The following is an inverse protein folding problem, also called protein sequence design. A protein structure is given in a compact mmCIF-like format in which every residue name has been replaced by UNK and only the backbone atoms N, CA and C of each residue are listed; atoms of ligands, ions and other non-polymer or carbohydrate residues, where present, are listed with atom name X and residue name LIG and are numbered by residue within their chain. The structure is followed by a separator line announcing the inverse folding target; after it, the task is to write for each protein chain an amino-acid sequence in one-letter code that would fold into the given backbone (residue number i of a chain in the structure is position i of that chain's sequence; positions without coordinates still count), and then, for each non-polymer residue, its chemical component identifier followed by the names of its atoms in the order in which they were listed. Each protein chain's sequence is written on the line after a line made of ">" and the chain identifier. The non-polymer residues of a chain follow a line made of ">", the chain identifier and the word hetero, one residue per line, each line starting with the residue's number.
data_IF_171794711601
#
_entry.id   IF_171794711601
#
_cell.length_a   1.000
_cell.length_b   1.000
_cell.length_c   1.000
_cell.angle_alpha   90.00
_cell.angle_beta   90.00
_cell.angle_gamma   90.00
#
_symmetry.space_group_name_H-M   'P 1'
#
loop_
_entity.id
_entity.type
_entity.pdbx_description
1 polymer ?
#
# COMPACT_ATOMS: atom_id res chain seq x y z
N UNK A 1 7.45 9.86 -6.33
CA UNK A 1 6.62 8.74 -6.61
C UNK A 1 6.77 7.78 -7.92
N UNK A 2 6.58 8.80 -9.16
CA UNK A 2 7.47 7.81 -10.01
C UNK A 2 8.78 7.60 -10.60
N UNK A 3 9.18 8.35 -9.99
CA UNK A 3 10.79 8.41 -10.28
C UNK A 3 11.34 7.22 -9.19
N UNK A 4 10.87 7.08 -8.23
CA UNK A 4 11.06 5.71 -6.90
C UNK A 4 10.12 4.40 -7.84
N UNK A 5 9.29 4.20 -8.41
CA UNK A 5 8.79 3.08 -9.32
C UNK A 5 9.97 3.12 -10.29
N UNK A 6 10.21 4.14 -11.13
CA UNK A 6 11.16 3.96 -12.58
C UNK A 6 12.82 3.23 -11.64
N UNK A 7 13.13 3.78 -10.77
CA UNK A 7 14.55 3.38 -9.92
C UNK A 7 14.58 2.03 -10.10
N UNK A 8 13.37 1.67 -9.39
CA UNK A 8 13.19 -0.03 -9.21
C UNK A 8 13.17 -0.80 -10.18
N UNK A 9 11.74 -0.60 -11.47
CA UNK A 9 12.23 -0.92 -12.41
C UNK A 9 13.58 -1.02 -13.15
N UNK A 10 14.01 0.13 -13.29
CA UNK A 10 15.30 0.14 -13.97
C UNK A 10 16.27 -0.91 -13.30
N UNK A 11 16.49 -1.18 -11.64
CA UNK A 11 16.91 -2.23 -11.32
C UNK A 11 16.87 -3.40 -11.51
N UNK A 12 15.44 -4.02 -11.73
CA UNK A 12 14.93 -4.66 -12.41
C UNK A 12 15.46 -5.50 -13.66
N UNK A 13 15.72 -4.67 -14.64
CA UNK A 13 16.38 -4.69 -16.05
C UNK A 13 17.45 -4.91 -15.85
N UNK A 14 18.25 -4.05 -15.29
CA UNK A 14 19.43 -4.14 -15.23
C UNK A 14 19.93 -5.38 -14.53
N UNK A 15 19.67 -6.04 -13.43
CA UNK A 15 20.17 -7.38 -12.68
C UNK A 15 20.03 -8.82 -14.25
N UNK A 16 19.69 -8.34 -15.57
CA UNK A 16 19.22 -9.70 -16.21
C UNK A 16 20.70 -9.63 -17.37
N UNK A 17 21.41 -8.40 -17.57
CA UNK A 17 22.03 -7.42 -18.56
C UNK A 17 23.13 -7.69 -18.24
N UNK A 18 23.62 -7.78 -16.63
CA UNK A 18 25.32 -6.85 -16.64
C UNK A 18 25.99 -8.21 -16.85
N UNK A 19 26.34 -9.08 -18.12
CA UNK A 19 27.35 -9.56 -18.46
C UNK A 19 28.09 -9.24 -19.76
N UNK A 20 28.19 -7.84 -19.82
CA UNK A 20 29.27 -7.25 -21.13
C UNK A 20 29.83 -5.58 -20.55
N UNK A 21 30.90 -5.68 -20.29
CA UNK A 21 31.81 -4.51 -20.85
C UNK A 21 31.79 -3.32 -19.51
N UNK A 22 33.15 -3.87 -19.37
CA UNK A 22 33.77 -2.72 -18.14
C UNK A 22 34.11 -1.06 -17.91
N UNK A 23 34.04 -1.32 -16.79
CA UNK A 23 35.34 0.46 -16.37
C UNK A 23 33.91 1.74 -16.48
N UNK A 24 34.43 2.07 -14.79
CA UNK A 24 34.31 3.28 -14.22
C UNK A 24 34.11 3.60 -13.20
N UNK A 25 33.93 3.72 -11.98
CA UNK A 25 33.89 3.94 -10.99
C UNK A 25 33.40 3.35 -9.57
N UNK A 26 33.83 3.12 -8.37
CA UNK A 26 33.78 2.57 -7.21
C UNK A 26 33.45 0.96 -7.19
N UNK A 27 33.55 -0.36 -7.21
CA UNK A 27 33.25 -1.22 -7.24
C UNK A 27 32.27 -1.00 -5.64
N UNK A 28 31.25 -0.81 -5.42
CA UNK A 28 30.41 -1.51 -4.80
C UNK A 28 29.87 -2.75 -4.23
N UNK A 29 30.88 -3.43 -3.76
CA UNK A 29 30.51 -4.57 -3.42
C UNK A 29 29.16 -4.70 -3.89
N UNK A 30 28.75 -6.09 -5.15
CA UNK A 30 27.44 -6.27 -6.03
C UNK A 30 26.18 -6.40 -4.46
N UNK A 31 26.99 -6.70 -3.37
CA UNK A 31 25.99 -7.61 -2.01
C UNK A 31 25.74 -6.46 -1.46
N UNK A 32 26.56 -5.24 -1.28
CA UNK A 32 26.27 -4.09 -0.74
C UNK A 32 25.09 -3.26 -1.19
N UNK A 33 25.28 -2.88 -2.97
CA UNK A 33 24.39 -2.70 -3.28
C UNK A 33 22.83 -3.00 -3.42
N UNK A 34 22.93 -4.57 -3.39
CA UNK A 34 21.78 -5.28 -3.41
C UNK A 34 21.24 -5.17 -1.80
N UNK A 35 21.70 -5.29 -0.91
CA UNK A 35 21.45 -4.59 0.73
C UNK A 35 20.77 -3.48 0.32
N UNK A 36 21.58 -2.51 0.66
CA UNK A 36 20.84 -0.98 -0.05
C UNK A 36 19.45 -0.97 -0.78
N UNK A 37 19.37 -1.35 -1.96
CA UNK A 37 18.47 -1.27 -2.88
C UNK A 37 17.09 -1.86 -1.87
N UNK A 38 17.65 -3.25 -1.42
CA UNK A 38 16.56 -3.76 -0.58
C UNK A 38 15.98 -3.26 0.86
N UNK A 39 16.62 -2.69 0.91
CA UNK A 39 16.54 -1.61 2.29
C UNK A 39 15.77 -0.10 1.60
N UNK A 40 15.99 0.32 0.96
CA UNK A 40 15.34 1.33 0.40
C UNK A 40 13.69 0.91 -0.36
N UNK A 41 13.71 -0.06 -0.84
CA UNK A 41 12.26 -0.38 -1.03
C UNK A 41 11.64 -0.80 -0.49
N UNK A 42 12.38 -1.59 0.55
CA UNK A 42 11.54 -1.49 2.31
C UNK A 42 10.70 -0.69 3.20
N UNK A 43 12.30 0.82 3.32
CA UNK A 43 11.80 1.66 4.02
C UNK A 43 10.65 2.99 2.89
N UNK A 44 10.69 2.52 1.77
CA UNK A 44 9.52 3.08 0.92
C UNK A 44 8.32 2.31 0.65
N UNK A 45 8.47 1.50 1.20
CA UNK A 45 7.59 0.71 1.32
C UNK A 45 6.48 1.09 2.83
N UNK A 46 7.41 0.70 3.99
CA UNK A 46 6.74 1.29 5.19
C UNK A 46 6.61 2.35 5.40
N UNK A 47 6.98 3.09 5.13
CA UNK A 47 6.83 4.85 5.49
C UNK A 47 5.93 5.21 4.23
N UNK A 48 5.57 4.47 3.01
CA UNK A 48 4.25 4.47 2.59
C UNK A 48 3.02 4.39 3.72
N UNK A 49 3.03 3.13 4.28
CA UNK A 49 1.94 2.64 4.85
C UNK A 49 1.43 3.84 6.24
N UNK A 50 2.90 3.88 7.05
CA UNK A 50 2.67 4.98 7.55
C UNK A 50 2.00 6.20 7.67
N UNK A 51 2.35 6.78 6.15
CA UNK A 51 1.87 8.13 5.83
C UNK A 51 0.68 7.97 5.28
N UNK A 52 0.07 6.85 5.00
CA UNK A 52 -1.22 6.50 4.13
C UNK A 52 -2.31 6.65 4.92
N UNK A 53 -1.56 5.95 6.52
CA UNK A 53 -2.67 5.20 7.16
C UNK A 53 -3.06 6.69 8.25
N UNK A 54 -1.87 7.11 9.38
CA UNK A 54 -1.71 8.03 10.12
C UNK A 54 -1.86 9.55 9.48
N UNK A 55 -0.99 10.03 8.81
CA UNK A 55 -0.41 11.28 7.67
C UNK A 55 -1.96 11.68 7.07
N UNK A 56 -1.92 10.85 6.25
CA UNK A 56 -2.55 11.08 4.88
C UNK A 56 -4.17 11.47 5.18
N UNK A 57 -4.37 10.14 5.72
CA UNK A 57 -5.83 10.31 5.85
C UNK A 57 -6.89 10.82 6.89
N UNK A 58 -5.60 11.45 8.07
CA UNK A 58 -6.00 12.20 9.55
C UNK A 58 -6.07 13.51 8.97
N UNK A 59 -4.97 14.13 8.13
CA UNK A 59 -5.02 15.50 7.69
C UNK A 59 -6.16 15.44 6.70
N UNK A 60 -6.12 14.55 5.54
CA UNK A 60 -7.54 15.10 5.00
C UNK A 60 -8.81 15.13 5.35
N UNK A 61 -8.98 14.07 6.43
CA UNK A 61 -10.78 14.35 6.93
C UNK A 61 -10.70 15.39 7.95
N UNK A 62 -9.75 16.16 8.03
CA UNK A 62 -9.82 17.58 9.05
C UNK A 62 -10.16 18.62 8.04
N UNK A 63 -9.71 18.95 6.85
CA UNK A 63 -9.54 19.53 6.07
C UNK A 63 -10.24 20.21 4.52
N UNK A 64 -10.37 18.73 4.39
CA UNK A 64 -11.56 18.60 2.95
C UNK A 64 -13.13 18.63 3.37
N UNK A 65 -13.46 18.68 2.68
CA UNK A 65 -15.05 18.04 2.58
C UNK A 65 -15.30 16.76 2.20
N UNK A 66 -15.99 16.03 3.15
CA UNK A 66 -16.27 14.79 3.02
C UNK A 66 -16.55 14.09 1.22
N UNK A 67 -17.09 15.11 0.11
CA UNK A 67 -16.91 14.32 -1.11
C UNK A 67 -15.66 14.62 -2.21
N UNK A 68 -14.93 16.09 -1.57
CA UNK A 68 -13.14 16.49 -2.08
C UNK A 68 -12.25 15.50 -1.32
N UNK A 69 -12.22 14.79 -0.49
CA UNK A 69 -12.02 13.92 0.79
C UNK A 69 -12.33 12.21 -0.17
N UNK A 70 -13.15 12.27 -0.54
CA UNK A 70 -13.51 10.76 -1.36
C UNK A 70 -13.15 10.89 -2.86
N UNK A 71 -13.05 11.86 -3.38
CA UNK A 71 -12.83 12.47 -5.02
C UNK A 71 -11.12 11.80 -4.55
N UNK A 72 -10.19 12.30 -3.41
CA UNK A 72 -8.92 11.90 -3.30
C UNK A 72 -8.79 10.55 -2.93
N UNK A 73 -9.44 9.77 -2.12
CA UNK A 73 -9.55 8.41 -2.02
C UNK A 73 -9.48 7.82 -3.10
N UNK A 74 -10.62 7.76 -3.93
CA UNK A 74 -10.81 7.48 -5.65
C UNK A 74 -9.74 7.18 -6.20
N UNK A 75 -8.70 8.45 -5.99
CA UNK A 75 -7.38 8.24 -6.96
C UNK A 75 -6.47 7.77 -6.04
N UNK A 76 -6.70 7.84 -4.35
CA UNK A 76 -5.21 7.49 -3.72
C UNK A 76 -5.43 5.88 -3.62
N UNK A 77 -6.18 4.98 -3.22
CA UNK A 77 -6.26 3.73 -3.03
C UNK A 77 -6.08 3.07 -3.64
N UNK A 78 -6.30 3.09 -5.63
CA UNK A 78 -5.11 2.17 -6.86
C UNK A 78 -4.21 2.44 -6.71
N UNK A 79 -3.52 3.91 -6.64
CA UNK A 79 -2.23 4.20 -6.58
C UNK A 79 -1.30 3.10 -5.31
N UNK A 80 -1.94 3.65 -4.33
CA UNK A 80 -1.46 3.10 -3.05
C UNK A 80 -1.40 1.72 -2.79
N UNK A 81 -2.52 1.02 -3.19
CA UNK A 81 -2.22 -0.83 -2.84
C UNK A 81 -1.25 -1.32 -4.12
N UNK A 82 -1.75 -0.60 -5.63
CA UNK A 82 -0.51 -0.72 -6.51
C UNK A 82 0.81 -0.71 -6.51
N UNK A 83 1.07 0.22 -6.07
CA UNK A 83 2.64 0.53 -5.29
C UNK A 83 3.21 -0.42 -3.82
N UNK A 84 2.51 -0.14 -3.18
CA UNK A 84 3.02 -0.95 -2.01
C UNK A 84 2.91 -2.59 -2.64
N UNK A 85 2.60 -3.56 -3.20
CA UNK A 85 2.16 -4.77 -3.77
C UNK A 85 3.34 -4.88 -4.64
N UNK A 86 4.05 -4.14 -5.20
CA UNK A 86 4.97 -4.21 -6.43
C UNK A 86 6.33 -3.98 -5.47
N UNK A 87 5.96 -2.83 -4.69
CA UNK A 87 7.58 -3.00 -3.89
C UNK A 87 7.99 -4.44 -2.72
N UNK A 88 6.64 -4.36 -2.08
CA UNK A 88 6.40 -5.92 -1.41
C UNK A 88 6.93 -6.74 -2.63
N UNK A 89 6.75 -7.00 -3.36
CA UNK A 89 6.98 -8.40 -4.22
C UNK A 89 8.55 -8.17 -4.60
N UNK A 90 8.68 -6.90 -4.75
CA UNK A 90 10.30 -6.68 -4.84
C UNK A 90 10.96 -7.51 -4.04
N UNK A 91 10.27 -6.30 -2.62
CA UNK A 91 11.04 -7.24 -1.25
C UNK A 91 11.44 -8.71 -0.74
N UNK A 92 10.38 -9.47 -0.88
CA UNK A 92 10.17 -10.59 -1.15
C UNK A 92 10.62 -11.40 -2.28
N UNK A 93 11.02 -10.96 -3.42
CA UNK A 93 12.06 -11.58 -4.45
C UNK A 93 13.25 -11.93 -3.72
N UNK A 94 13.70 -10.57 -3.82
CA UNK A 94 15.09 -10.10 -3.04
C UNK A 94 15.53 -10.53 -1.71
N UNK A 95 14.69 -10.55 -0.83
CA UNK A 95 14.93 -11.60 0.19
C UNK A 95 15.25 -13.09 0.55
N UNK A 96 14.36 -13.47 -0.36
CA UNK A 96 14.61 -14.97 -0.99
C UNK A 96 16.12 -15.02 -1.48
N UNK A 97 16.07 -13.84 -2.84
CA UNK A 97 17.92 -14.36 -3.43
C UNK A 97 18.50 -14.48 -2.34
N UNK A 98 18.32 -13.30 -1.45
CA UNK A 98 19.86 -13.57 -0.15
C UNK A 98 19.90 -14.74 0.52
N UNK A 99 18.68 -15.19 1.32
CA UNK A 99 18.21 -16.68 1.66
C UNK A 99 19.31 -18.05 1.20
N UNK A 100 18.62 -17.73 -0.34
CA UNK A 100 19.32 -18.65 -1.25
C UNK A 100 20.83 -18.53 -1.51
N UNK A 101 21.49 -16.85 -1.84
CA UNK A 101 22.69 -16.86 -1.83
C UNK A 101 23.54 -17.32 -0.54
N UNK A 102 22.83 -16.86 0.55
CA UNK A 102 23.55 -16.89 1.70
C UNK A 102 23.34 -18.17 2.25
N UNK A 103 22.52 -19.02 2.12
CA UNK A 103 22.22 -20.81 2.60
C UNK A 103 21.84 -20.61 4.06
N UNK A 104 20.92 -19.56 4.45
CA UNK A 104 20.28 -19.72 5.51
C UNK A 104 18.70 -20.09 5.17
N UNK A 105 18.17 -21.02 6.24
CA UNK A 105 17.43 -21.55 5.95
C UNK A 105 16.80 -22.19 7.70
N UNK A 106 17.05 -21.14 8.17
CA UNK A 106 16.29 -20.94 9.91
C UNK A 106 14.71 -20.97 9.76
N UNK A 107 14.57 -21.20 11.20
CA UNK A 107 12.61 -20.73 11.06
C UNK A 107 12.50 -19.29 11.34
N UNK A 108 13.61 -18.57 11.58
CA UNK A 108 13.38 -16.96 11.74
C UNK A 108 13.21 -16.51 10.00
N UNK A 109 13.83 -16.72 9.31
CA UNK A 109 13.74 -16.68 7.48
C UNK A 109 12.56 -17.48 7.20
N UNK A 110 12.35 -18.51 7.75
CA UNK A 110 10.96 -19.05 7.16
C UNK A 110 9.82 -18.27 7.24
N UNK A 111 10.01 -17.27 8.42
CA UNK A 111 8.44 -17.05 9.41
C UNK A 111 8.55 -15.81 8.49
N UNK A 112 10.01 -14.99 8.54
CA UNK A 112 9.98 -13.83 7.75
C UNK A 112 9.18 -13.98 6.18
N UNK A 113 9.77 -15.06 5.41
CA UNK A 113 9.47 -15.35 4.04
C UNK A 113 7.75 -15.45 4.20
N UNK A 114 6.66 -16.20 4.81
CA UNK A 114 5.64 -16.18 5.44
C UNK A 114 5.04 -15.18 5.06
N UNK A 115 5.60 -13.97 6.34
CA UNK A 115 5.28 -12.99 7.15
C UNK A 115 5.40 -11.87 5.63
N UNK A 116 6.06 -11.87 4.75
CA UNK A 116 6.35 -10.91 3.20
C UNK A 116 5.14 -11.40 2.37
N UNK A 117 4.96 -12.61 2.13
CA UNK A 117 4.31 -13.16 1.68
C UNK A 117 2.91 -12.78 1.68
N UNK A 118 2.36 -13.15 2.90
CA UNK A 118 0.90 -13.10 3.87
C UNK A 118 0.52 -11.03 3.33
N UNK A 119 1.50 -10.17 3.74
CA UNK A 119 1.70 -8.71 3.19
C UNK A 119 1.47 -8.64 1.71
N UNK A 120 2.15 -9.32 0.70
CA UNK A 120 1.89 -9.44 -0.42
C UNK A 120 0.75 -10.21 -0.76
N UNK A 121 0.15 -10.71 -0.47
CA UNK A 121 -0.72 -11.47 -1.18
C UNK A 121 -2.13 -10.51 -0.85
N UNK A 122 -2.11 -10.22 0.62
CA UNK A 122 -3.33 -9.07 1.17
C UNK A 122 -3.22 -7.96 0.24
N UNK A 123 -1.89 -6.90 -0.08
CA UNK A 123 -2.13 -5.86 -0.38
C UNK A 123 -2.69 -5.70 -2.15
N UNK A 124 -2.08 -7.52 -2.49
CA UNK A 124 -2.29 -7.02 -3.87
C UNK A 124 -4.23 -7.98 -4.41
N UNK A 125 -4.72 -8.90 -3.01
CA UNK A 125 -6.14 -8.74 -2.92
C UNK A 125 -7.00 -7.77 -2.88
N UNK A 126 -6.44 -6.84 -2.07
CA UNK A 126 -6.91 -5.34 -1.88
C UNK A 126 -7.02 -4.62 -3.23
N UNK A 127 -5.95 -4.70 -3.87
CA UNK A 127 -5.93 -4.11 -5.00
C UNK A 127 -6.82 -4.53 -5.87
N UNK A 128 -6.97 -5.84 -5.89
CA UNK A 128 -7.65 -6.66 -7.31
C UNK A 128 -8.86 -7.28 -6.88
N UNK A 129 -9.55 -7.16 -5.61
CA UNK A 129 -10.73 -7.39 -5.57
C UNK A 129 -11.30 -6.06 -4.29
N UNK A 130 -10.92 -5.54 -3.45
CA UNK A 130 -11.09 -5.20 -2.29
C UNK A 130 -11.63 -3.02 -3.14
N UNK A 131 -10.52 -2.59 -3.82
CA UNK A 131 -10.59 -1.15 -4.30
C UNK A 131 -11.38 -0.87 -5.50
N UNK A 132 -12.20 -1.85 -6.70
CA UNK A 132 -13.11 -1.70 -7.30
C UNK A 132 -14.24 -2.13 -6.84
N UNK A 133 -14.69 -2.04 -6.25
CA UNK A 133 -16.40 -2.22 -5.56
C UNK A 133 -16.56 -0.78 -4.48
N UNK A 134 -15.17 -0.64 -3.80
CA UNK A 134 -15.21 0.51 -3.06
C UNK A 134 -15.12 1.64 -3.71
N UNK A 135 -14.74 1.76 -5.03
CA UNK A 135 -14.58 3.07 -5.69
C UNK A 135 -16.12 3.27 -6.53
N UNK A 136 -16.72 2.21 -7.07
CA UNK A 136 -18.38 2.07 -7.23
C UNK A 136 -18.96 2.51 -6.06
N UNK A 137 -18.99 2.24 -4.62
CA UNK A 137 -19.60 2.32 -3.40
C UNK A 137 -19.47 4.25 -2.83
N UNK A 138 -17.91 4.63 -3.03
CA UNK A 138 -17.78 5.89 -3.29
C UNK A 138 -18.64 6.87 -4.11
N UNK A 139 -18.96 6.17 -5.64
CA UNK A 139 -19.18 7.12 -6.73
C UNK A 139 -20.55 7.26 -6.87
N UNK A 140 -21.23 6.08 -5.86
CA UNK A 140 -22.51 6.43 -6.55
C UNK A 140 -23.26 6.83 -4.61
N UNK A 141 -22.78 6.41 -3.50
CA UNK A 141 -22.80 7.19 -2.57
C UNK A 141 -22.51 8.85 -2.50
N UNK A 142 -21.44 8.99 -3.33
CA UNK A 142 -21.09 10.54 -3.71
C UNK A 142 -22.64 11.29 -4.42
N UNK A 143 -22.93 10.50 -5.24
CA UNK A 143 -23.97 11.17 -6.06
C UNK A 143 -25.30 11.05 -5.71
N UNK A 144 -25.70 10.71 -4.54
CA UNK A 144 -27.16 10.36 -4.12
C UNK A 144 -26.96 11.49 -3.18
N UNK A 145 -26.00 11.77 -2.30
CA UNK A 145 -25.11 12.58 -1.46
C UNK A 145 -25.75 13.95 -2.01
N UNK A 146 -24.76 14.48 -3.24
CA UNK A 146 -25.20 15.48 -4.21
C UNK A 146 -26.14 15.52 -4.29
N UNK A 147 -27.46 14.90 -4.76
CA UNK A 147 -28.58 15.27 -4.95
C UNK A 147 -29.45 15.74 -3.73
N UNK A 148 -29.08 15.17 -2.79
CA UNK A 148 -29.85 15.43 -1.33
C UNK A 148 -29.09 17.24 -0.78
N UNK A 149 -28.14 17.58 -1.39
CA UNK A 149 -27.36 18.75 -1.35
C UNK A 149 -26.16 18.41 0.07
N UNK A 150 -25.72 17.25 0.28
CA UNK A 150 -25.24 17.02 1.63
C UNK A 150 -23.96 16.60 1.22
N UNK A 151 -22.84 16.67 1.91
CA UNK A 151 -21.23 16.19 1.81
C UNK A 151 -20.40 17.30 1.80
N UNK A 152 -20.71 18.73 2.21
CA UNK A 152 -19.73 19.66 2.41
C UNK A 152 -19.26 19.53 3.52
N UNK A 153 -19.76 19.37 4.83
CA UNK A 153 -19.13 19.19 6.07
C UNK A 153 -18.01 18.84 6.55
N UNK A 154 -16.91 19.20 7.00
CA UNK A 154 -15.47 18.99 7.21
C UNK A 154 -15.28 18.48 8.62
N UNK A 155 -14.68 17.23 8.58
CA UNK A 155 -14.29 17.04 9.98
C UNK A 155 -15.61 16.10 10.51
N UNK A 156 -16.66 16.14 10.34
CA UNK A 156 -17.60 15.17 10.94
C UNK A 156 -18.46 14.69 9.69
N UNK A 157 -19.30 13.90 10.22
CA UNK A 157 -20.25 13.41 9.24
C UNK A 157 -21.99 13.64 9.52
N UNK A 158 -22.55 14.55 8.41
CA UNK A 158 -24.02 14.87 8.79
C UNK A 158 -24.76 13.97 7.50
N UNK A 159 -25.81 12.89 8.17
CA UNK A 159 -26.29 12.44 6.78
C UNK A 159 -28.24 13.44 7.33
N UNK A 160 -28.16 14.05 7.46
CA UNK A 160 -29.70 15.16 7.35
C UNK A 160 -30.43 14.26 7.11
N UNK A 161 -31.09 14.78 5.75
CA UNK A 161 -32.85 14.23 5.36
C UNK A 161 -32.52 12.54 4.72
N UNK A 162 -30.93 12.00 4.53
CA UNK A 162 -31.26 10.93 4.07
C UNK A 162 -31.12 9.81 4.94
N UNK A 163 -30.57 10.12 6.13
CA UNK A 163 -31.27 8.95 7.69
C UNK A 163 -32.48 8.22 7.14
N UNK A 164 -33.55 8.90 7.14
CA UNK A 164 -34.93 8.04 6.69
C UNK A 164 -34.84 7.78 5.52
N UNK A 165 -34.03 7.66 4.49
CA UNK A 165 -33.91 7.15 3.24
C UNK A 165 -33.45 5.23 3.43
N UNK A 166 -34.03 4.33 3.77
CA UNK A 166 -33.49 3.00 3.71
C UNK A 166 -32.32 2.69 2.16
N UNK A 167 -32.42 2.77 1.01
CA UNK A 167 -31.67 2.85 0.38
C UNK A 167 -30.32 3.11 0.70
N UNK A 168 -30.59 4.21 0.83
CA UNK A 168 -28.81 4.74 1.25
C UNK A 168 -28.47 4.58 2.33
N UNK A 169 -29.31 4.06 3.13
CA UNK A 169 -28.67 3.40 4.28
C UNK A 169 -27.96 2.19 4.44
N UNK A 170 -28.60 1.60 3.51
CA UNK A 170 -27.77 0.32 3.30
C UNK A 170 -26.79 0.53 2.05
N UNK A 171 -26.52 1.32 1.41
CA UNK A 171 -25.07 1.40 0.63
C UNK A 171 -24.55 2.15 1.15
N UNK A 172 -24.50 2.91 2.74
CA UNK A 172 -23.87 3.49 3.54
C UNK A 172 -23.37 2.38 4.43
N UNK A 173 -23.85 1.49 4.78
CA UNK A 173 -23.40 0.45 5.57
C UNK A 173 -22.58 -0.42 5.06
N UNK A 174 -22.61 -1.05 3.46
CA UNK A 174 -22.25 -1.57 2.92
C UNK A 174 -20.46 -0.86 2.14
N UNK A 175 -20.70 0.33 2.14
CA UNK A 175 -19.14 1.43 2.26
C UNK A 175 -18.51 1.03 3.52
N UNK A 176 -19.01 1.10 4.12
CA UNK A 176 -18.46 1.31 6.06
C UNK A 176 -17.84 -0.55 6.23
N UNK A 177 -18.27 -1.29 5.88
CA UNK A 177 -17.67 -2.76 6.04
C UNK A 177 -16.53 -2.77 4.79
N UNK A 178 -16.80 -2.68 3.78
CA UNK A 178 -15.90 -2.77 2.81
C UNK A 178 -14.43 -1.91 3.41
N UNK A 179 -15.22 -0.28 3.77
CA UNK A 179 -14.08 0.41 3.85
C UNK A 179 -12.93 0.06 5.21
N UNK A 180 -13.70 -0.40 6.10
CA UNK A 180 -13.11 -0.95 7.23
C UNK A 180 -12.28 -2.28 6.92
N UNK A 181 -12.85 -3.02 6.25
CA UNK A 181 -12.27 -4.38 5.82
C UNK A 181 -10.64 -3.97 5.31
N UNK A 182 -10.57 -3.23 4.78
CA UNK A 182 -9.42 -2.84 3.85
C UNK A 182 -8.88 -2.03 4.55
N UNK A 183 -9.15 -1.27 5.63
CA UNK A 183 -8.50 -0.33 6.80
C UNK A 183 -7.96 -1.77 7.88
N UNK A 184 -8.37 -2.35 8.55
CA UNK A 184 -8.02 -3.99 8.83
C UNK A 184 -7.30 -4.77 8.73
N UNK A 185 -7.30 -5.22 6.90
CA UNK A 185 -6.20 -6.03 6.10
C UNK A 185 -4.74 -4.66 6.12
N UNK A 186 -4.99 -3.47 6.03
CA UNK A 186 -3.87 -2.64 5.37
C UNK A 186 -3.47 -2.33 7.00
N UNK A 187 -4.05 -2.99 8.31
CA UNK A 187 -3.23 -2.70 9.68
C UNK A 187 -2.75 -4.23 9.93
N UNK A 188 -3.06 -5.32 9.65
CA UNK A 188 -1.84 -6.58 9.74
C UNK A 188 -1.52 -6.42 8.64
N UNK A 189 -1.07 -5.70 7.14
CA UNK A 189 0.08 -5.36 6.59
C UNK A 189 1.40 -4.96 7.21
N UNK A 190 0.85 -3.77 7.71
CA UNK A 190 1.87 -2.95 8.55
C UNK A 190 2.05 -3.74 9.67
N UNK A 191 1.30 -4.71 10.58
CA UNK A 191 2.52 -5.81 11.24
C UNK A 191 2.77 -6.41 10.95
N UNK A 192 2.88 -6.92 9.74
CA UNK A 192 3.88 -7.94 9.06
C UNK A 192 5.58 -7.70 8.73
N UNK A 193 5.15 -5.87 8.23
CA UNK A 193 6.14 -4.80 7.43
C UNK A 193 6.85 -4.37 9.18
N UNK A 194 5.93 -4.43 10.33
CA UNK A 194 6.98 -4.17 11.78
C UNK A 194 7.96 -5.10 12.09
N UNK A 195 7.21 -7.07 12.18
CA UNK A 195 7.67 -7.77 12.08
C UNK A 195 9.23 -7.92 11.09
N UNK A 196 9.21 -7.78 9.75
CA UNK A 196 10.11 -7.93 9.09
C UNK A 196 11.24 -6.83 9.42
N UNK A 197 11.07 -5.23 9.83
CA UNK A 197 11.74 -4.37 10.46
C UNK A 197 12.98 -4.72 11.74
N UNK A 198 12.05 -5.67 12.29
CA UNK A 198 12.86 -5.88 13.32
C UNK A 198 13.79 -6.60 12.90
N UNK A 199 13.51 -7.76 12.24
CA UNK A 199 14.55 -8.68 11.54
C UNK A 199 15.61 -7.88 10.95
N UNK A 200 15.70 -6.70 10.07
CA UNK A 200 16.42 -6.29 9.32
C UNK A 200 17.08 -5.43 10.32
N UNK A 201 16.96 -4.90 11.45
CA UNK A 201 17.47 -3.86 12.67
C UNK A 201 18.05 -4.96 13.59
N UNK A 202 18.27 -6.23 13.18
CA UNK A 202 18.98 -7.48 14.55
C UNK A 202 20.14 -8.44 13.72
#
# INVERSE_FOLDING_TARGET
>A
MALAVILVAVTMLTAGDINKSSRIGERVKPRKLVNIIHLAAFCTHFGAHIWMTFISGVCLYYKLSRHAFADVQKVLFPKYYTTSSWLNAFILIQFGKICVSDNVWDIHTYLQLCALSLCFLVELSIRLYVVPPMLRLITVKMAIEKSAGIGHEVGRQDLGPLLNCPHYMALHRTFRKVHMAMAICNIITMMCNVFHLVYIAT
#
